data_IF_946231918291
#
_entry.id   IF_946231918291
#
_cell.length_a   1.000
_cell.length_b   1.000
_cell.length_c   1.000
_cell.angle_alpha   90.00
_cell.angle_beta   90.00
_cell.angle_gamma   90.00
#
_symmetry.space_group_name_H-M   'P 1'
#
loop_
_entity.id
_entity.type
_entity.pdbx_description
1 polymer ?
#
# COMPACT_ATOMS: atom_id res chain seq x y z
N UNK A 1 32.49 74.81 4.09
CA UNK A 1 32.34 73.41 5.16
C UNK A 1 32.19 72.24 4.90
N UNK A 2 30.45 73.09 4.82
CA UNK A 2 29.62 71.95 4.77
C UNK A 2 29.34 70.08 3.74
N UNK A 3 30.43 70.53 2.83
CA UNK A 3 30.16 70.02 1.07
C UNK A 3 30.86 68.56 1.88
N UNK A 4 32.26 68.35 2.70
CA UNK A 4 32.33 66.60 3.25
C UNK A 4 31.83 65.97 3.58
N UNK A 5 30.85 66.67 4.99
CA UNK A 5 30.05 65.96 5.87
C UNK A 5 28.55 64.97 5.49
N UNK A 6 28.31 65.79 4.09
CA UNK A 6 27.88 65.70 3.56
C UNK A 6 27.82 63.95 2.60
N UNK A 7 29.06 63.81 2.25
CA UNK A 7 29.39 62.87 1.15
C UNK A 7 29.96 62.12 2.15
N UNK A 8 30.18 62.18 3.66
CA UNK A 8 30.69 61.29 4.07
C UNK A 8 29.21 60.12 4.61
N UNK A 9 28.44 61.25 5.06
CA UNK A 9 26.95 60.58 5.38
C UNK A 9 26.56 59.54 4.69
N UNK A 10 26.34 60.07 3.64
CA UNK A 10 25.89 59.86 1.98
C UNK A 10 26.63 58.26 1.56
N UNK A 11 27.79 58.00 2.14
CA UNK A 11 28.71 56.92 2.10
C UNK A 11 28.65 55.56 3.17
N UNK A 12 28.17 56.23 4.17
CA UNK A 12 27.41 55.56 5.14
C UNK A 12 26.48 54.86 4.40
N UNK A 13 25.41 55.70 4.18
CA UNK A 13 23.75 55.07 3.98
C UNK A 13 23.84 54.17 2.61
N UNK A 14 25.17 53.91 1.78
CA UNK A 14 25.16 53.39 0.58
C UNK A 14 25.63 51.58 0.78
N UNK A 15 25.26 51.46 2.43
CA UNK A 15 26.06 49.80 2.12
C UNK A 15 24.83 48.80 1.79
N UNK A 16 25.12 48.70 -0.06
CA UNK A 16 23.81 47.95 -0.30
C UNK A 16 24.20 46.23 0.74
N UNK A 17 22.87 46.42 1.03
CA UNK A 17 23.01 45.11 1.07
C UNK A 17 22.86 43.88 0.19
N UNK A 18 24.14 42.81 -0.05
CA UNK A 18 24.24 41.88 -0.92
C UNK A 18 23.21 41.17 -0.12
N UNK A 19 21.99 40.64 -0.76
CA UNK A 19 21.30 39.83 -0.32
C UNK A 19 21.84 38.68 -1.14
N UNK A 20 22.04 37.44 -0.38
CA UNK A 20 22.47 36.14 -0.49
C UNK A 20 21.71 35.36 -1.33
N UNK A 21 21.73 35.43 -2.86
CA UNK A 21 21.01 34.55 -3.71
C UNK A 21 21.18 33.16 -3.36
N UNK A 22 19.95 32.40 -3.11
CA UNK A 22 19.98 30.91 -3.20
C UNK A 22 20.90 30.17 -4.70
N UNK A 23 21.79 29.38 -3.79
CA UNK A 23 22.55 28.71 -5.05
C UNK A 23 22.10 27.60 -6.06
N UNK A 24 22.40 27.30 -7.10
CA UNK A 24 22.22 26.49 -7.80
C UNK A 24 22.45 24.97 -7.09
N UNK A 25 23.89 25.34 -6.57
CA UNK A 25 24.18 24.30 -6.24
C UNK A 25 23.34 23.99 -4.89
N UNK A 26 23.05 24.65 -4.54
CA UNK A 26 21.89 24.28 -3.09
C UNK A 26 21.00 23.65 -3.35
N UNK A 27 20.18 23.78 -4.50
CA UNK A 27 18.92 23.14 -5.07
C UNK A 27 19.53 21.75 -5.38
N UNK A 28 21.06 21.55 -6.27
CA UNK A 28 21.45 20.00 -6.61
C UNK A 28 21.49 19.56 -5.88
N UNK A 29 22.23 20.03 -4.32
CA UNK A 29 22.27 18.88 -3.50
C UNK A 29 21.02 18.22 -2.32
N UNK A 30 19.94 19.22 -2.40
CA UNK A 30 18.66 18.87 -2.11
C UNK A 30 18.41 18.19 -2.64
N UNK A 31 17.63 17.68 -3.81
CA UNK A 31 17.00 17.06 -5.06
C UNK A 31 18.26 15.58 -5.01
N UNK A 32 19.58 15.87 -4.80
CA UNK A 32 20.40 14.74 -4.73
C UNK A 32 19.75 13.65 -3.52
N UNK A 33 19.56 14.59 -2.40
CA UNK A 33 19.22 13.80 -0.90
C UNK A 33 17.49 13.31 -0.84
N UNK A 34 17.04 13.93 -1.64
CA UNK A 34 15.21 13.45 -2.11
C UNK A 34 15.31 12.33 -3.53
N UNK A 35 16.08 12.11 -4.21
CA UNK A 35 16.18 11.06 -5.01
C UNK A 35 16.94 9.94 -4.44
N UNK A 36 17.85 10.29 -3.45
CA UNK A 36 18.43 8.94 -2.61
C UNK A 36 17.37 8.66 -1.22
N UNK A 37 16.50 9.58 -1.00
CA UNK A 37 15.69 8.89 -0.15
C UNK A 37 14.43 7.97 -0.32
N UNK A 38 13.77 8.59 -1.73
CA UNK A 38 12.94 7.96 -2.50
C UNK A 38 13.32 6.70 -2.75
N UNK A 39 14.98 6.31 -3.32
CA UNK A 39 15.51 4.85 -3.95
C UNK A 39 15.55 3.92 -2.28
N UNK A 40 15.21 4.52 -1.21
CA UNK A 40 15.07 3.92 -0.13
C UNK A 40 13.93 3.56 0.61
N UNK A 41 12.93 4.50 -0.19
CA UNK A 41 11.50 3.70 0.44
C UNK A 41 10.77 3.50 -0.70
N UNK A 42 10.56 3.58 -1.94
CA UNK A 42 10.46 2.76 -2.53
C UNK A 42 10.07 1.28 -2.59
N UNK A 43 11.17 0.64 -2.47
CA UNK A 43 11.11 -0.91 -2.06
C UNK A 43 10.41 -1.13 -1.20
N UNK A 44 10.08 -0.12 -0.15
CA UNK A 44 9.59 -0.74 1.29
C UNK A 44 7.73 -0.82 0.87
N UNK A 45 7.59 -0.34 0.23
CA UNK A 45 6.09 0.20 -0.37
C UNK A 45 5.58 -1.06 -1.35
N UNK A 46 6.55 -1.31 -1.90
CA UNK A 46 5.64 -2.01 -3.37
C UNK A 46 5.58 -4.13 -3.02
N UNK A 47 5.91 -4.02 -2.10
CA UNK A 47 6.24 -5.63 -1.36
C UNK A 47 4.94 -5.96 -0.45
N UNK A 48 4.38 -4.92 0.32
CA UNK A 48 3.27 -5.37 1.74
C UNK A 48 2.17 -5.31 1.27
N UNK A 49 1.66 -4.74 0.07
CA UNK A 49 0.24 -5.02 -0.38
C UNK A 49 -0.03 -6.55 -0.50
N UNK A 50 1.23 -6.79 -1.50
CA UNK A 50 0.45 -8.33 -2.06
C UNK A 50 0.59 -8.98 -0.79
N UNK A 51 1.76 -9.05 0.07
CA UNK A 51 2.06 -10.07 1.45
C UNK A 51 0.52 -9.91 1.98
N UNK A 52 0.23 -8.48 2.37
CA UNK A 52 -1.15 -8.49 2.79
C UNK A 52 -2.31 -9.23 2.38
N UNK A 53 -2.26 -8.83 1.14
CA UNK A 53 -3.70 -9.57 0.63
C UNK A 53 -3.59 -11.17 0.61
N UNK A 54 -2.17 -11.78 0.49
CA UNK A 54 -1.77 -13.25 0.67
C UNK A 54 -2.26 -13.94 2.15
N UNK A 55 -2.12 -12.92 2.54
CA UNK A 55 -1.82 -13.15 4.18
C UNK A 55 -4.09 -13.26 4.37
N UNK A 56 -4.35 -12.53 4.25
CA UNK A 56 -5.63 -11.99 4.19
C UNK A 56 -6.60 -13.22 3.55
N UNK A 57 -6.66 -13.62 2.53
CA UNK A 57 -6.86 -15.13 1.29
C UNK A 57 -6.64 -16.01 2.59
N UNK A 58 -5.23 -16.13 2.75
CA UNK A 58 -5.21 -17.59 3.78
C UNK A 58 -6.32 -18.02 4.84
N UNK A 59 -6.28 -16.22 5.59
CA UNK A 59 -7.11 -16.14 7.15
C UNK A 59 -8.58 -16.66 6.31
N UNK A 60 -8.92 -15.92 5.31
CA UNK A 60 -10.30 -16.23 4.72
C UNK A 60 -10.88 -17.50 4.36
N UNK A 61 -9.81 -18.32 3.52
CA UNK A 61 -9.75 -19.61 3.21
C UNK A 61 -9.94 -20.53 4.41
N UNK A 62 -8.60 -20.46 5.66
CA UNK A 62 -9.46 -21.25 6.76
C UNK A 62 -10.64 -20.88 7.53
N UNK A 63 -11.23 -19.76 7.78
CA UNK A 63 -12.81 -19.29 7.61
C UNK A 63 -13.41 -20.24 7.29
N UNK A 64 -13.64 -19.81 5.63
CA UNK A 64 -14.72 -20.84 4.75
C UNK A 64 -14.60 -22.70 5.33
N UNK A 65 -13.04 -22.92 5.06
CA UNK A 65 -13.07 -24.46 5.80
C UNK A 65 -13.58 -24.15 6.89
N UNK A 66 -13.30 -23.80 8.05
CA UNK A 66 -14.38 -24.23 9.47
C UNK A 66 -15.59 -24.07 8.82
N UNK A 67 -16.33 -23.03 8.12
CA UNK A 67 -17.74 -22.76 7.99
C UNK A 67 -18.02 -24.33 7.47
N UNK A 68 -17.75 -24.61 5.97
CA UNK A 68 -17.59 -25.74 5.53
C UNK A 68 -18.05 -27.28 6.39
N UNK A 69 -16.71 -27.41 7.45
CA UNK A 69 -16.96 -28.34 8.30
C UNK A 69 -17.95 -28.05 9.77
N UNK A 70 -18.75 -26.95 9.69
CA UNK A 70 -19.75 -26.68 10.43
C UNK A 70 -20.88 -27.01 9.64
N UNK A 71 -21.30 -26.66 8.21
CA UNK A 71 -22.37 -27.52 7.68
C UNK A 71 -21.99 -29.07 7.49
N UNK A 72 -20.96 -29.43 7.06
CA UNK A 72 -20.82 -30.86 7.18
C UNK A 72 -21.01 -31.23 8.80
N UNK A 73 -21.20 -30.93 9.64
CA UNK A 73 -21.26 -30.99 11.17
C UNK A 73 -22.97 -30.91 11.77
N UNK A 74 -23.50 -30.10 10.94
CA UNK A 74 -24.83 -29.56 11.17
C UNK A 74 -25.90 -30.42 10.31
N UNK A 75 -25.40 -30.96 9.17
CA UNK A 75 -26.26 -31.65 7.59
C UNK A 75 -25.80 -32.58 7.58
N UNK A 76 -24.61 -33.60 8.16
CA UNK A 76 -24.01 -34.87 7.64
C UNK A 76 -23.85 -34.73 6.11
N UNK A 77 -23.59 -33.69 5.45
CA UNK A 77 -23.69 -33.47 4.29
C UNK A 77 -22.19 -32.66 3.27
N UNK A 78 -22.03 -32.71 2.64
CA UNK A 78 -20.77 -31.73 2.09
C UNK A 78 -21.83 -30.66 1.04
N UNK A 79 -21.72 -29.35 1.47
CA UNK A 79 -22.01 -28.26 0.64
C UNK A 79 -21.70 -28.60 -0.90
N UNK A 80 -23.00 -28.62 -2.02
CA UNK A 80 -22.33 -28.05 -3.22
C UNK A 80 -22.21 -26.51 -3.67
N UNK A 81 -21.65 -25.94 -2.90
CA UNK A 81 -20.88 -24.43 -3.00
C UNK A 81 -21.10 -24.17 -2.39
N UNK A 82 -20.51 -22.95 -2.03
CA UNK A 82 -21.17 -21.22 -1.28
C UNK A 82 -22.39 -20.79 -0.86
N UNK A 83 -22.98 -20.42 -2.38
CA UNK A 83 -24.48 -20.36 -2.78
C UNK A 83 -25.61 -20.84 -1.30
N UNK A 84 -25.10 -22.14 -1.13
CA UNK A 84 -25.93 -22.91 -0.36
C UNK A 84 -25.97 -22.58 0.94
N UNK A 85 -24.76 -21.90 1.46
CA UNK A 85 -24.34 -21.85 2.35
C UNK A 85 -24.68 -20.51 3.61
N UNK A 86 -26.07 -19.81 3.30
CA UNK A 86 -26.51 -18.39 3.25
C UNK A 86 -26.28 -18.27 5.46
N UNK A 87 -26.91 -19.48 5.65
CA UNK A 87 -26.72 -19.55 7.45
C UNK A 87 -25.60 -19.91 7.96
N UNK A 88 -24.37 -19.94 6.90
CA UNK A 88 -22.98 -19.88 7.80
C UNK A 88 -22.08 -18.87 7.09
N UNK A 89 -22.31 -18.14 6.22
CA UNK A 89 -21.97 -17.03 5.17
C UNK A 89 -22.54 -16.24 4.81
N UNK A 90 -22.14 -14.74 5.47
CA UNK A 90 -22.67 -13.70 4.73
C UNK A 90 -22.85 -13.23 3.59
N UNK A 91 -24.00 -12.58 2.83
CA UNK A 91 -24.09 -12.51 1.15
C UNK A 91 -22.46 -11.68 0.56
N UNK A 92 -22.27 -10.67 1.05
CA UNK A 92 -20.68 -10.56 0.52
C UNK A 92 -19.38 -11.34 0.87
N UNK A 93 -19.60 -12.54 1.47
CA UNK A 93 -18.59 -13.59 2.03
C UNK A 93 -19.10 -14.60 1.21
N UNK A 94 -19.82 -15.31 0.38
CA UNK A 94 -20.50 -16.13 -0.29
C UNK A 94 -20.14 -15.10 -2.00
N UNK A 95 -20.32 -14.00 -2.31
CA UNK A 95 -19.95 -12.91 -3.04
C UNK A 95 -18.73 -13.65 -3.73
N UNK A 96 -17.24 -12.79 -2.44
CA UNK A 96 -16.05 -13.08 -2.50
C UNK A 96 -15.24 -14.53 -2.26
N UNK A 97 -15.75 -15.75 -2.04
CA UNK A 97 -15.94 -16.99 -1.80
C UNK A 97 -15.99 -17.58 -3.25
N UNK A 98 -17.17 -17.37 -4.26
CA UNK A 98 -16.90 -17.93 -5.69
C UNK A 98 -16.52 -17.33 -6.27
N UNK A 99 -15.63 -16.01 -5.98
CA UNK A 99 -14.65 -15.41 -6.82
C UNK A 99 -13.60 -15.69 -6.82
N UNK A 100 -12.70 -16.35 -5.98
CA UNK A 100 -11.57 -16.69 -5.89
C UNK A 100 -11.15 -18.33 -4.67
N UNK A 101 -12.20 -19.21 -4.55
CA UNK A 101 -12.41 -20.06 -4.02
C UNK A 101 -13.64 -21.28 -4.35
N UNK A 102 -13.00 -22.76 -4.27
CA UNK A 102 -14.38 -24.12 -4.60
C UNK A 102 -13.71 -24.67 -3.28
N UNK A 103 -14.95 -25.52 -3.28
CA UNK A 103 -14.87 -26.69 -2.38
C UNK A 103 -14.86 -28.04 -3.52
N UNK A 104 -13.79 -28.53 -3.06
CA UNK A 104 -13.75 -30.31 -3.47
C UNK A 104 -14.46 -31.28 -2.91
N UNK A 105 -14.31 -32.55 -4.07
CA UNK A 105 -15.38 -33.27 -3.80
C UNK A 105 -14.97 -34.41 -2.12
N UNK A 106 -14.21 -34.17 -1.47
CA UNK A 106 -13.66 -34.06 -0.44
C UNK A 106 -13.94 -32.91 0.91
N UNK A 107 -14.42 -31.93 0.79
CA UNK A 107 -15.15 -30.69 1.77
C UNK A 107 -13.98 -29.82 2.07
N UNK A 108 -12.77 -29.98 1.19
CA UNK A 108 -11.46 -28.91 1.01
C UNK A 108 -11.84 -27.60 -0.13
N UNK A 109 -11.54 -26.50 1.42
CA UNK A 109 -11.37 -25.24 0.55
C UNK A 109 -10.22 -25.11 -0.33
N UNK A 110 -10.22 -24.77 -1.62
CA UNK A 110 -8.85 -24.46 -2.24
C UNK A 110 -9.24 -23.20 -2.92
N UNK A 111 -8.13 -22.37 -3.25
CA UNK A 111 -7.89 -21.00 -4.49
C UNK A 111 -8.12 -21.73 -5.53
N UNK A 112 -9.14 -20.71 -6.22
CA UNK A 112 -8.95 -21.06 -7.92
C UNK A 112 -7.86 -20.72 -8.46
N UNK A 113 -7.38 -20.97 -9.35
CA UNK A 113 -6.08 -21.06 -10.14
C UNK A 113 -5.52 -20.41 -10.87
N UNK A 114 -6.80 -19.50 -11.35
CA UNK A 114 -6.89 -17.86 -11.79
C UNK A 114 -5.91 -16.99 -11.03
N UNK A 115 -5.89 -16.62 -9.54
CA UNK A 115 -4.83 -15.94 -8.94
C UNK A 115 -3.29 -16.04 -9.32
N UNK A 116 -3.70 -17.26 -9.78
CA UNK A 116 -1.63 -17.50 -9.08
C UNK A 116 -0.84 -16.96 -9.80
N UNK A 117 -0.99 -16.73 -11.25
CA UNK A 117 -0.84 -16.01 -12.81
C UNK A 117 -0.56 -14.59 -12.77
N UNK A 118 -1.05 -13.77 -11.55
CA UNK A 118 -0.96 -12.48 -11.58
C UNK A 118 0.60 -11.54 -10.77
N UNK A 119 1.29 -11.51 -10.07
CA UNK A 119 2.16 -10.83 -9.70
C UNK A 119 3.18 -11.93 -9.81
N UNK A 120 3.90 -12.19 -10.60
CA UNK A 120 5.51 -12.53 -10.57
C UNK A 120 5.88 -11.78 -11.70
N UNK A 121 6.23 -10.54 -11.46
CA UNK A 121 7.07 -9.90 -11.92
C UNK A 121 7.37 -8.39 -11.02
#
# INVERSE_FOLDING_TARGET
MKTRVRNFVVKILRKQRKQEAFTLIEMVVVMAIIVMLVMLIVPNIIGTKDSAQKKADQAFKTTLQTQVELYREDTNKLPSGFAGMDKYLSEDQIERANKGFRINADGTVVENDSKTSGNEK
#
